data_IF_624563005108
#
_entry.id   IF_624563005108
#
_cell.length_a   1.000
_cell.length_b   1.000
_cell.length_c   1.000
_cell.angle_alpha   90.00
_cell.angle_beta   90.00
_cell.angle_gamma   90.00
#
_symmetry.space_group_name_H-M   'P 1'
#
loop_
_entity.id
_entity.type
_entity.pdbx_description
1 polymer ?
#
# COMPACT_ATOMS: atom_id res chain seq x y z
N UNK A 1 -10.52 -72.17 -37.50
CA UNK A 1 -11.67 -72.70 -36.52
C UNK A 1 -10.79 -72.15 -35.07
N UNK A 2 -11.55 -71.08 -34.18
CA UNK A 2 -11.60 -70.60 -33.16
C UNK A 2 -10.82 -70.47 -32.60
N UNK A 3 -9.84 -69.34 -31.61
CA UNK A 3 -9.91 -69.06 -30.54
C UNK A 3 -9.44 -67.74 -30.56
N UNK A 4 -10.73 -66.75 -29.40
CA UNK A 4 -10.39 -65.86 -29.09
C UNK A 4 -9.80 -65.12 -28.24
N UNK A 5 -8.42 -64.23 -28.74
CA UNK A 5 -8.19 -63.57 -27.56
C UNK A 5 -9.02 -62.09 -27.19
N UNK A 6 -9.62 -62.43 -25.68
CA UNK A 6 -10.30 -61.27 -25.33
C UNK A 6 -9.54 -60.83 -23.59
N UNK A 7 -9.31 -59.55 -24.29
CA UNK A 7 -9.19 -58.02 -23.45
C UNK A 7 -8.23 -58.46 -22.13
N UNK A 8 -7.33 -57.16 -22.36
CA UNK A 8 -6.29 -56.60 -21.47
C UNK A 8 -7.29 -55.82 -20.60
N UNK A 9 -8.43 -55.70 -20.02
CA UNK A 9 -9.47 -54.68 -19.11
C UNK A 9 -8.32 -53.96 -18.25
N UNK A 10 -8.28 -52.73 -18.62
CA UNK A 10 -7.18 -51.87 -17.53
C UNK A 10 -7.92 -51.62 -16.16
N UNK A 11 -7.68 -52.56 -15.13
CA UNK A 11 -8.31 -52.27 -13.41
C UNK A 11 -7.65 -51.16 -13.36
N UNK A 12 -8.45 -49.80 -13.40
CA UNK A 12 -8.26 -48.70 -12.76
C UNK A 12 -8.47 -49.24 -11.53
N UNK A 13 -7.77 -49.54 -10.78
CA UNK A 13 -7.59 -49.35 -9.28
C UNK A 13 -8.45 -47.75 -8.70
N UNK A 14 -9.74 -47.58 -8.53
CA UNK A 14 -9.93 -46.00 -7.99
C UNK A 14 -9.47 -46.24 -6.22
N UNK A 15 -8.51 -45.59 -6.31
CA UNK A 15 -8.03 -45.45 -4.84
C UNK A 15 -8.87 -44.73 -4.26
N UNK A 16 -9.94 -45.64 -3.84
CA UNK A 16 -10.85 -45.42 -2.23
C UNK A 16 -10.14 -44.82 -1.11
N UNK A 17 -10.52 -43.39 -1.01
CA UNK A 17 -10.01 -43.03 0.51
C UNK A 17 -9.96 -43.94 1.35
N UNK A 18 -9.36 -44.52 2.13
CA UNK A 18 -9.09 -45.34 3.01
C UNK A 18 -9.94 -44.93 4.15
N UNK A 19 -10.42 -45.71 4.55
CA UNK A 19 -11.77 -45.21 5.97
C UNK A 19 -10.73 -44.24 7.19
N UNK A 20 -9.82 -44.31 7.14
CA UNK A 20 -8.88 -43.77 7.87
C UNK A 20 -8.71 -42.04 7.67
N UNK A 21 -8.47 -42.00 6.14
CA UNK A 21 -8.64 -40.87 5.43
C UNK A 21 -9.97 -39.79 5.95
N UNK A 22 -11.13 -40.84 5.46
CA UNK A 22 -12.40 -39.65 5.85
C UNK A 22 -12.78 -39.59 7.17
N UNK A 23 -12.18 -40.59 8.22
CA UNK A 23 -12.44 -40.14 9.68
C UNK A 23 -11.97 -38.85 10.20
N UNK A 24 -9.90 -38.69 9.49
CA UNK A 24 -9.33 -37.90 9.43
C UNK A 24 -9.62 -36.19 8.88
N UNK A 25 -10.14 -36.44 8.11
CA UNK A 25 -11.25 -35.21 7.72
C UNK A 25 -12.43 -34.81 8.21
N UNK A 26 -13.20 -35.92 8.51
CA UNK A 26 -14.33 -35.43 9.44
C UNK A 26 -14.21 -35.06 11.30
N UNK A 27 -12.51 -35.51 11.41
CA UNK A 27 -12.38 -34.91 12.56
C UNK A 27 -11.46 -33.63 12.41
N UNK A 28 -11.22 -33.31 11.06
CA UNK A 28 -10.19 -31.93 10.71
C UNK A 28 -11.42 -31.15 10.69
N UNK A 29 -12.56 -31.71 10.39
CA UNK A 29 -13.63 -30.46 9.62
C UNK A 29 -14.61 -30.28 11.27
N UNK A 30 -14.69 -31.22 11.89
CA UNK A 30 -15.05 -31.15 13.50
C UNK A 30 -14.06 -30.56 14.46
N UNK A 31 -12.80 -30.14 14.22
CA UNK A 31 -11.83 -29.59 15.11
C UNK A 31 -12.38 -28.22 14.55
N UNK A 32 -11.94 -27.18 13.29
CA UNK A 32 -12.23 -26.51 12.44
C UNK A 32 -13.65 -25.61 13.10
N UNK A 33 -14.64 -26.51 12.92
CA UNK A 33 -16.15 -26.22 13.62
C UNK A 33 -16.30 -25.63 14.95
N UNK A 34 -15.15 -26.52 15.92
CA UNK A 34 -15.05 -25.96 17.29
C UNK A 34 -14.48 -25.01 17.63
N UNK A 35 -13.67 -24.92 16.55
CA UNK A 35 -12.82 -23.37 16.57
C UNK A 35 -13.58 -22.12 16.27
N UNK A 36 -14.54 -22.43 15.05
CA UNK A 36 -14.91 -21.26 14.58
C UNK A 36 -16.06 -20.93 15.78
N UNK A 37 -17.01 -22.15 16.39
CA UNK A 37 -17.76 -21.60 17.21
C UNK A 37 -17.07 -20.44 18.71
N UNK A 38 -15.97 -21.18 18.69
CA UNK A 38 -15.38 -20.49 19.98
C UNK A 38 -15.04 -19.00 19.77
N UNK A 39 -14.69 -18.67 18.65
CA UNK A 39 -14.38 -17.51 17.86
C UNK A 39 -15.68 -16.56 17.72
N UNK A 40 -16.88 -17.74 17.13
CA UNK A 40 -18.43 -16.49 17.67
C UNK A 40 -18.76 -16.67 18.60
N UNK A 41 -18.52 -17.77 19.75
CA UNK A 41 -18.83 -17.31 20.93
C UNK A 41 -18.09 -16.30 21.78
N UNK A 42 -16.61 -16.22 21.95
CA UNK A 42 -16.04 -14.87 22.16
C UNK A 42 -16.76 -13.87 21.83
N UNK A 43 -16.76 -13.49 20.46
CA UNK A 43 -17.33 -12.62 19.79
C UNK A 43 -18.81 -12.34 20.35
N UNK A 44 -19.32 -12.90 20.39
CA UNK A 44 -20.61 -12.64 21.24
C UNK A 44 -20.07 -11.94 22.94
N UNK A 45 -19.64 -12.58 23.41
CA UNK A 45 -19.07 -12.39 25.16
C UNK A 45 -18.70 -10.88 25.08
N UNK A 46 -17.73 -10.65 23.34
CA UNK A 46 -17.31 -9.43 23.42
C UNK A 46 -17.97 -8.27 23.09
N UNK A 47 -19.26 -8.88 22.13
CA UNK A 47 -20.35 -7.76 21.95
C UNK A 47 -21.25 -7.70 22.84
N UNK A 48 -21.65 -8.42 24.05
CA UNK A 48 -22.34 -8.31 24.98
C UNK A 48 -21.83 -7.63 25.76
N UNK A 49 -20.68 -7.74 26.22
CA UNK A 49 -19.64 -6.98 27.12
C UNK A 49 -19.98 -5.56 26.65
N UNK A 50 -20.03 -5.27 25.76
CA UNK A 50 -19.54 -4.24 24.86
C UNK A 50 -20.84 -2.85 25.02
N UNK A 51 -22.03 -3.72 24.86
CA UNK A 51 -23.50 -3.48 24.25
C UNK A 51 -23.71 -3.06 25.95
N UNK A 52 -23.45 -3.53 26.67
CA UNK A 52 -23.99 -3.32 28.07
C UNK A 52 -22.84 -2.17 28.83
N UNK A 53 -21.97 -2.11 28.29
CA UNK A 53 -20.94 -0.88 28.73
C UNK A 53 -21.40 0.44 27.91
N UNK A 54 -22.36 0.22 26.43
CA UNK A 54 -22.63 1.65 25.46
C UNK A 54 -23.90 2.00 26.25
N UNK A 55 -24.90 1.06 27.47
CA UNK A 55 -25.97 1.40 27.62
C UNK A 55 -26.25 3.14 28.48
N UNK A 56 -24.45 3.01 29.23
CA UNK A 56 -24.83 4.05 30.00
C UNK A 56 -23.91 4.83 29.39
N UNK A 57 -23.61 4.85 27.87
CA UNK A 57 -22.36 5.64 27.27
C UNK A 57 -22.64 7.38 27.70
N UNK A 58 -23.89 7.61 27.88
CA UNK A 58 -24.53 9.03 28.07
C UNK A 58 -24.08 10.02 29.26
N UNK A 59 -24.19 9.05 30.07
CA UNK A 59 -24.13 9.07 31.68
C UNK A 59 -23.18 9.63 32.55
N UNK A 60 -21.96 9.10 32.33
CA UNK A 60 -20.53 8.98 32.65
C UNK A 60 -19.20 9.95 32.19
N UNK A 61 -18.30 10.35 33.29
CA UNK A 61 -17.28 11.19 32.60
C UNK A 61 -16.63 9.95 31.59
N UNK A 62 -15.86 10.56 30.56
CA UNK A 62 -15.12 9.95 29.84
C UNK A 62 -13.91 9.25 30.56
N UNK A 63 -13.32 9.66 31.35
CA UNK A 63 -12.29 8.66 32.46
C UNK A 63 -12.56 7.56 33.29
N UNK A 64 -13.73 7.62 32.95
CA UNK A 64 -15.16 6.57 33.85
C UNK A 64 -14.69 5.09 32.50
N UNK A 65 -15.55 6.11 31.25
CA UNK A 65 -15.32 5.27 30.13
C UNK A 65 -14.55 4.20 29.57
N UNK A 66 -12.91 5.19 29.94
CA UNK A 66 -12.06 4.36 29.53
C UNK A 66 -11.28 3.34 30.64
N UNK A 67 -11.91 3.82 32.00
CA UNK A 67 -11.03 2.57 32.83
C UNK A 67 -12.34 1.38 32.35
N UNK A 68 -13.57 1.37 32.43
CA UNK A 68 -14.38 0.68 31.57
C UNK A 68 -13.41 -0.06 30.47
N UNK A 69 -13.21 0.42 29.65
CA UNK A 69 -12.74 -0.41 28.18
C UNK A 69 -11.13 -1.22 28.58
N UNK A 70 -10.69 -0.42 29.99
CA UNK A 70 -9.15 -0.90 30.61
C UNK A 70 -9.55 -2.41 31.03
N UNK A 71 -10.86 -1.94 31.82
CA UNK A 71 -10.77 -3.20 32.60
C UNK A 71 -11.78 -4.41 31.63
N UNK A 72 -12.52 -4.11 30.43
CA UNK A 72 -12.62 -5.08 29.51
C UNK A 72 -11.23 -5.82 28.79
N UNK A 73 -10.50 -5.08 28.63
CA UNK A 73 -8.83 -6.00 28.16
C UNK A 73 -8.56 -7.06 29.37
N UNK A 74 -8.71 -6.58 30.44
CA UNK A 74 -8.00 -7.51 31.96
C UNK A 74 -8.72 -8.54 31.84
N UNK A 75 -10.12 -8.51 31.73
CA UNK A 75 -10.91 -9.75 31.90
C UNK A 75 -11.15 -10.39 30.96
N UNK A 76 -10.99 -10.00 29.74
CA UNK A 76 -10.68 -10.69 28.30
C UNK A 76 -9.19 -11.58 28.94
N UNK A 77 -8.31 -11.03 29.15
CA UNK A 77 -6.59 -11.36 29.79
C UNK A 77 -7.14 -12.71 30.41
N UNK A 78 -7.72 -12.32 31.57
CA UNK A 78 -8.19 -12.99 32.53
C UNK A 78 -9.09 -14.29 32.48
N UNK A 79 -9.77 -13.96 31.55
CA UNK A 79 -10.38 -15.66 30.67
C UNK A 79 -9.64 -16.43 29.90
N UNK A 80 -8.60 -15.62 29.08
CA UNK A 80 -7.60 -16.07 28.81
C UNK A 80 -6.52 -16.81 29.88
N UNK A 81 -5.98 -16.76 30.99
CA UNK A 81 -5.52 -17.29 31.92
C UNK A 81 -6.94 -18.17 32.38
N UNK A 82 -7.90 -18.31 32.74
CA UNK A 82 -8.61 -19.05 33.30
C UNK A 82 -8.85 -20.33 32.32
N UNK A 83 -8.90 -20.25 31.01
CA UNK A 83 -9.06 -21.32 29.72
C UNK A 83 -7.78 -21.72 30.03
N UNK A 84 -6.45 -21.06 30.27
CA UNK A 84 -5.04 -22.13 30.13
C UNK A 84 -4.82 -23.07 31.29
N UNK A 85 -5.48 -22.60 32.60
CA UNK A 85 -4.86 -23.13 33.95
C UNK A 85 -6.17 -23.77 34.73
N UNK A 86 -7.31 -23.61 34.36
CA UNK A 86 -8.54 -23.91 34.68
C UNK A 86 -9.05 -25.34 33.60
N UNK A 87 -9.22 -24.40 32.55
CA UNK A 87 -9.52 -25.73 31.73
C UNK A 87 -8.28 -26.61 31.22
N UNK A 88 -7.48 -26.08 31.04
CA UNK A 88 -6.38 -26.67 30.66
C UNK A 88 -5.95 -26.66 28.90
N UNK A 89 -6.69 -25.57 28.58
CA UNK A 89 -6.72 -25.67 27.08
C UNK A 89 -5.95 -24.19 26.33
N UNK A 90 -5.60 -24.69 25.85
CA UNK A 90 -4.13 -23.61 24.97
C UNK A 90 -4.67 -22.91 23.84
N UNK A 91 -5.61 -23.54 23.03
CA UNK A 91 -6.29 -22.93 21.66
C UNK A 91 -6.99 -21.87 21.90
N UNK A 92 -8.44 -22.14 23.24
CA UNK A 92 -9.21 -20.91 24.03
C UNK A 92 -8.41 -20.06 24.18
N UNK A 93 -7.38 -20.57 24.69
CA UNK A 93 -6.51 -19.25 25.85
C UNK A 93 -5.98 -18.32 24.77
N UNK A 94 -5.27 -18.74 23.91
CA UNK A 94 -5.10 -18.07 22.65
C UNK A 94 -5.48 -17.11 22.04
N UNK A 95 -6.99 -17.42 21.91
CA UNK A 95 -7.67 -16.51 21.43
C UNK A 95 -8.46 -15.45 22.09
N UNK A 96 -8.64 -15.73 23.31
CA UNK A 96 -8.61 -14.21 24.24
C UNK A 96 -7.75 -13.42 24.69
N UNK A 97 -6.14 -13.99 24.58
CA UNK A 97 -5.28 -13.06 24.58
C UNK A 97 -5.12 -12.19 23.34
N UNK A 98 -5.50 -13.01 22.65
CA UNK A 98 -5.01 -12.43 20.85
C UNK A 98 -6.62 -10.73 21.01
N UNK A 99 -7.19 -11.48 21.38
CA UNK A 99 -8.35 -10.24 21.33
C UNK A 99 -8.06 -9.22 22.79
N UNK A 100 -7.28 -9.79 23.74
CA UNK A 100 -6.83 -8.97 24.79
C UNK A 100 -5.89 -7.78 23.75
N UNK A 101 -5.27 -8.72 23.21
CA UNK A 101 -4.07 -7.39 22.65
C UNK A 101 -4.55 -7.01 21.44
N UNK A 102 -5.43 -7.22 20.49
CA UNK A 102 -6.26 -6.35 19.75
C UNK A 102 -6.66 -5.17 20.46
N UNK A 103 -7.52 -5.42 21.89
CA UNK A 103 -7.95 -4.33 22.82
C UNK A 103 -6.92 -3.47 23.51
N UNK A 104 -5.83 -3.79 23.55
CA UNK A 104 -4.77 -2.65 23.94
C UNK A 104 -4.69 -1.51 22.34
N UNK A 105 -4.41 -2.00 21.52
CA UNK A 105 -4.70 -1.35 20.10
C UNK A 105 -5.65 0.07 20.48
N UNK A 106 -6.85 -0.31 20.70
CA UNK A 106 -8.18 0.41 21.66
C UNK A 106 -7.86 1.89 22.12
N UNK A 107 -7.57 0.98 23.23
CA UNK A 107 -7.35 1.40 24.86
C UNK A 107 -6.03 2.65 24.05
N UNK A 108 -5.31 2.39 23.59
CA UNK A 108 -3.70 3.63 22.91
C UNK A 108 -4.46 4.62 22.12
N UNK A 109 -5.56 4.09 21.45
CA UNK A 109 -6.01 5.10 20.56
C UNK A 109 -6.82 6.08 21.29
N UNK A 110 -7.97 6.04 22.54
CA UNK A 110 -8.19 6.42 23.33
C UNK A 110 -8.02 7.38 24.16
N UNK A 111 -6.67 6.83 24.90
CA UNK A 111 -5.57 7.22 25.55
C UNK A 111 -4.81 8.86 24.50
N UNK A 112 -4.57 8.36 23.29
CA UNK A 112 -4.10 9.54 22.29
C UNK A 112 -5.16 10.52 22.28
N UNK A 113 -6.64 10.06 21.87
CA UNK A 113 -7.37 11.21 22.07
C UNK A 113 -7.65 12.27 23.65
N UNK A 114 -7.54 11.41 24.55
CA UNK A 114 -7.44 12.19 25.85
C UNK A 114 -6.01 13.17 25.85
N UNK A 115 -4.77 12.52 25.60
CA UNK A 115 -3.63 13.23 25.53
C UNK A 115 -4.10 14.54 24.53
N UNK A 116 -4.97 14.17 23.63
CA UNK A 116 -4.83 15.60 22.57
C UNK A 116 -5.74 16.40 22.86
N UNK A 117 -6.97 15.78 24.01
CA UNK A 117 -7.51 17.11 24.64
C UNK A 117 -6.75 18.14 25.13
N UNK A 118 -5.71 18.39 25.70
CA UNK A 118 -5.34 19.19 26.36
C UNK A 118 -3.87 19.52 25.69
N UNK A 119 -3.21 19.08 25.10
CA UNK A 119 -1.93 18.82 24.08
C UNK A 119 -2.39 19.23 22.42
N UNK A 120 -2.70 20.09 21.90
CA UNK A 120 -2.40 19.94 20.66
C UNK A 120 -1.39 20.47 19.76
N UNK A 121 -0.84 19.90 18.68
CA UNK A 121 0.49 20.43 18.37
C UNK A 121 -0.16 20.56 16.63
N UNK A 122 -1.76 20.78 16.18
CA UNK A 122 -1.69 21.54 14.99
C UNK A 122 -2.58 22.40 15.30
N UNK A 123 -3.23 22.80 14.39
CA UNK A 123 -4.25 24.30 14.94
C UNK A 123 -5.62 23.77 14.94
N UNK A 124 -5.80 23.04 15.62
CA UNK A 124 -7.27 22.98 16.12
C UNK A 124 -8.30 22.03 15.32
N UNK A 125 -8.03 21.17 14.55
CA UNK A 125 -8.69 20.88 13.05
C UNK A 125 -9.79 20.01 13.58
N UNK A 126 -11.19 20.61 13.74
CA UNK A 126 -12.44 20.56 13.35
C UNK A 126 -13.14 19.50 14.22
N UNK A 127 -14.88 19.91 14.28
CA UNK A 127 -15.66 19.31 14.72
C UNK A 127 -15.55 17.43 14.62
N UNK A 128 -15.69 16.88 16.12
CA UNK A 128 -15.90 15.30 15.80
C UNK A 128 -17.40 15.22 16.28
N UNK A 129 -17.93 14.09 15.61
CA UNK A 129 -18.76 13.58 16.52
C UNK A 129 -18.68 13.18 17.68
N UNK A 130 -19.94 13.05 18.71
CA UNK A 130 -20.01 13.03 20.20
C UNK A 130 -19.34 11.98 20.62
N UNK A 131 -19.58 10.83 19.61
CA UNK A 131 -18.83 9.58 20.50
C UNK A 131 -17.25 9.18 20.03
N UNK A 132 -16.54 10.10 19.75
CA UNK A 132 -14.91 10.37 19.15
C UNK A 132 -14.46 11.22 20.08
N UNK A 133 -15.11 12.37 20.72
CA UNK A 133 -15.72 13.16 21.86
C UNK A 133 -14.35 12.57 23.49
N UNK A 134 -13.27 12.61 23.26
CA UNK A 134 -12.63 12.53 24.80
C UNK A 134 -12.04 13.43 25.34
N UNK A 135 -12.25 13.76 26.22
CA UNK A 135 -11.52 15.10 26.93
C UNK A 135 -11.45 15.05 28.41
N UNK A 136 -9.94 14.78 28.87
CA UNK A 136 -9.64 15.12 30.02
C UNK A 136 -9.63 16.26 30.84
N UNK A 137 -10.24 16.14 31.95
CA UNK A 137 -10.79 16.87 33.20
C UNK A 137 -9.50 17.79 33.80
N UNK A 138 -8.41 17.49 33.79
CA UNK A 138 -7.10 17.71 33.94
C UNK A 138 -5.45 16.92 33.77
N UNK A 139 -4.75 17.87 33.68
CA UNK A 139 -3.00 16.98 33.78
C UNK A 139 -3.18 16.19 33.94
N UNK A 140 -3.37 16.45 35.86
CA UNK A 140 -2.90 15.27 36.65
C UNK A 140 -4.32 13.94 36.35
N UNK A 141 -5.22 14.14 35.98
CA UNK A 141 -6.45 13.20 35.94
C UNK A 141 -5.44 12.06 34.63
N UNK A 142 -4.67 13.24 33.73
CA UNK A 142 -4.51 12.06 32.30
C UNK A 142 -3.54 11.32 33.10
N UNK A 143 -2.54 11.83 34.05
CA UNK A 143 -1.19 11.15 34.19
C UNK A 143 -1.78 10.37 34.90
N UNK A 144 -2.96 10.16 36.02
CA UNK A 144 -3.28 9.52 36.55
C UNK A 144 -3.48 7.94 35.31
N UNK A 145 -4.50 8.75 34.94
CA UNK A 145 -5.33 7.54 33.95
C UNK A 145 -3.45 6.71 33.15
N UNK A 146 -3.00 7.91 32.45
CA UNK A 146 -1.84 7.09 31.41
C UNK A 146 -0.82 6.08 32.85
N UNK A 147 -0.82 6.18 34.00
CA UNK A 147 0.03 5.57 34.89
C UNK A 147 -0.79 4.29 35.17
N UNK A 148 -2.22 4.61 35.53
CA UNK A 148 -3.28 3.15 35.74
C UNK A 148 -2.90 1.94 34.24
N UNK A 149 -3.28 2.55 33.15
CA UNK A 149 -3.50 2.15 31.88
C UNK A 149 -2.04 1.20 31.72
N UNK A 150 -1.07 2.36 31.45
CA UNK A 150 0.52 1.42 31.96
C UNK A 150 0.71 0.41 32.43
N UNK A 151 0.17 0.40 34.11
CA UNK A 151 0.04 -0.77 35.40
C UNK A 151 -0.15 -2.11 34.94
N UNK A 152 -1.66 -1.96 33.88
CA UNK A 152 -2.56 -2.87 33.68
C UNK A 152 -1.95 -3.53 31.85
N UNK A 153 -1.84 -2.12 31.19
CA UNK A 153 -1.64 -2.83 29.87
C UNK A 153 0.06 -4.04 29.37
N UNK A 154 0.94 -3.34 30.49
CA UNK A 154 2.14 -4.00 30.08
C UNK A 154 2.43 -5.28 30.62
N UNK A 155 2.00 -5.80 31.63
CA UNK A 155 2.27 -7.11 31.91
C UNK A 155 1.03 -7.60 30.95
N UNK A 156 -0.27 -7.42 30.52
CA UNK A 156 -1.03 -8.30 29.44
C UNK A 156 -0.47 -8.44 28.28
N UNK A 157 0.39 -7.08 27.56
CA UNK A 157 1.23 -7.25 26.65
C UNK A 157 1.87 -8.71 26.70
N UNK A 158 2.59 -8.30 27.23
CA UNK A 158 3.79 -9.46 27.88
C UNK A 158 3.24 -10.78 27.81
N UNK A 159 2.25 -11.09 28.98
CA UNK A 159 1.58 -13.00 28.93
C UNK A 159 0.76 -12.86 27.60
N UNK A 160 0.30 -12.41 26.85
CA UNK A 160 -0.40 -12.22 25.74
C UNK A 160 0.87 -12.48 24.74
N UNK A 161 2.08 -11.85 23.91
CA UNK A 161 2.61 -12.44 23.72
C UNK A 161 3.58 -13.72 23.97
N UNK A 162 3.80 -13.83 25.31
CA UNK A 162 4.30 -15.41 25.90
C UNK A 162 3.87 -16.43 25.62
N UNK A 163 1.96 -16.43 25.30
CA UNK A 163 1.14 -17.50 25.05
C UNK A 163 1.31 -17.54 23.43
N UNK A 164 1.58 -16.62 22.87
CA UNK A 164 1.57 -16.74 21.31
C UNK A 164 2.85 -16.99 21.06
N UNK A 165 3.67 -16.47 20.93
CA UNK A 165 5.66 -16.79 20.81
C UNK A 165 6.67 -16.05 21.63
N UNK A 166 6.72 -17.97 22.88
CA UNK A 166 7.05 -17.25 23.80
C UNK A 166 8.63 -16.90 24.03
N UNK A 167 9.56 -17.19 23.12
CA UNK A 167 10.73 -16.63 22.34
C UNK A 167 11.15 -15.26 22.05
N UNK A 168 9.83 -14.87 21.03
CA UNK A 168 10.42 -13.31 20.70
C UNK A 168 9.59 -12.21 21.66
N UNK A 169 9.04 -12.95 22.85
CA UNK A 169 7.92 -12.14 23.53
C UNK A 169 8.11 -11.04 23.91
N UNK A 170 9.31 -10.89 24.72
CA UNK A 170 9.44 -9.56 25.07
C UNK A 170 10.27 -8.40 23.92
N UNK A 171 10.77 -8.90 22.40
CA UNK A 171 10.92 -7.94 21.53
C UNK A 171 9.50 -7.75 21.15
N UNK A 172 8.12 -8.66 20.74
CA UNK A 172 7.11 -8.35 20.53
C UNK A 172 6.18 -7.50 21.22
N UNK A 173 6.66 -7.43 22.32
CA UNK A 173 5.99 -6.54 23.41
C UNK A 173 6.81 -5.10 23.14
N UNK A 174 7.79 -5.29 23.33
CA UNK A 174 8.68 -3.88 23.04
C UNK A 174 8.07 -2.88 21.79
N UNK A 175 8.43 -3.64 20.54
CA UNK A 175 7.94 -2.98 19.00
C UNK A 175 6.54 -2.75 18.84
N UNK A 176 5.23 -3.59 19.56
CA UNK A 176 4.04 -3.43 19.81
C UNK A 176 3.51 -2.37 20.80
N UNK A 177 4.29 -1.78 21.73
CA UNK A 177 4.51 -0.57 22.77
C UNK A 177 4.76 0.25 21.91
N UNK A 178 6.30 0.17 21.10
CA UNK A 178 6.92 1.58 20.62
C UNK A 178 5.67 2.46 19.53
N UNK A 179 4.83 1.41 18.61
CA UNK A 179 3.81 1.35 17.30
C UNK A 179 2.82 1.91 18.33
N UNK A 180 2.30 1.38 19.36
CA UNK A 180 1.27 1.75 19.96
C UNK A 180 1.56 3.41 20.59
N UNK A 181 2.69 3.81 20.68
CA UNK A 181 3.24 5.16 20.93
C UNK A 181 2.70 5.88 20.21
N UNK A 182 3.05 5.72 19.14
CA UNK A 182 2.67 6.39 18.04
C UNK A 182 1.29 7.15 18.40
N UNK A 183 0.45 6.11 18.32
CA UNK A 183 -0.94 6.92 18.73
C UNK A 183 -1.21 8.04 19.56
N UNK A 184 -0.21 8.04 20.96
CA UNK A 184 -0.62 8.88 21.58
C UNK A 184 0.41 10.55 21.20
N UNK A 185 0.90 10.70 19.97
CA UNK A 185 1.22 11.88 19.70
C UNK A 185 -0.13 12.83 19.15
N UNK A 186 0.04 13.95 19.83
CA UNK A 186 -0.91 14.98 20.00
C UNK A 186 -0.89 15.27 18.02
N UNK A 187 -0.94 14.46 17.42
CA UNK A 187 -1.03 15.25 15.89
C UNK A 187 -2.04 14.36 14.99
N UNK A 188 -3.33 15.32 14.07
CA UNK A 188 -4.32 15.17 13.58
C UNK A 188 -4.18 16.03 12.02
N UNK A 189 -3.23 16.41 11.87
CA UNK A 189 -2.40 16.91 10.89
C UNK A 189 -2.56 15.91 9.49
N UNK A 190 -3.08 16.09 8.44
CA UNK A 190 -2.73 15.32 7.33
C UNK A 190 -1.75 14.68 6.63
N UNK A 191 -0.76 15.76 6.65
CA UNK A 191 0.81 15.70 6.46
C UNK A 191 1.58 14.71 7.42
N UNK A 192 1.65 15.42 8.56
CA UNK A 192 2.27 14.50 9.69
C UNK A 192 1.90 13.34 10.25
N UNK A 193 0.47 13.33 9.95
CA UNK A 193 -0.11 11.76 9.94
C UNK A 193 0.86 10.67 9.06
N UNK A 194 0.47 11.40 7.58
CA UNK A 194 1.05 10.62 6.48
C UNK A 194 2.47 10.18 6.71
N UNK A 195 3.62 11.59 6.93
CA UNK A 195 4.72 11.05 7.22
C UNK A 195 5.34 10.15 8.50
N UNK A 196 4.01 9.79 9.58
CA UNK A 196 4.16 8.80 10.39
C UNK A 196 4.08 7.34 10.19
N UNK A 197 2.68 7.67 9.23
CA UNK A 197 2.63 6.22 8.79
C UNK A 197 3.55 5.30 8.06
N UNK A 198 4.00 6.17 6.92
CA UNK A 198 5.42 6.21 6.26
C UNK A 198 6.50 6.03 6.71
N UNK A 199 7.04 6.49 7.83
CA UNK A 199 8.11 6.31 8.68
C UNK A 199 8.35 4.99 9.33
N UNK A 200 6.69 4.60 10.33
CA UNK A 200 6.37 3.57 11.15
C UNK A 200 6.70 2.76 9.72
N UNK A 201 5.80 2.59 8.65
CA UNK A 201 5.90 0.94 7.90
C UNK A 201 7.25 0.86 7.73
N UNK A 202 8.23 1.87 7.11
CA UNK A 202 9.57 1.87 6.76
C UNK A 202 10.39 1.05 7.75
N UNK A 203 10.31 2.01 9.15
CA UNK A 203 10.85 1.52 10.57
C UNK A 203 10.31 -0.17 10.55
N UNK A 204 9.17 -0.52 10.72
CA UNK A 204 8.55 -1.74 11.11
C UNK A 204 9.12 -2.91 10.17
N UNK A 205 9.20 -2.75 9.09
CA UNK A 205 9.96 -3.37 7.66
C UNK A 205 11.14 -3.41 7.70
N UNK A 206 11.96 -2.37 7.91
CA UNK A 206 13.45 -2.53 8.18
C UNK A 206 13.92 -3.29 9.31
N UNK A 207 13.13 -2.94 10.59
CA UNK A 207 13.57 -3.14 11.90
C UNK A 207 13.19 -5.11 12.30
N UNK A 208 11.47 -5.20 11.93
CA UNK A 208 11.14 -6.35 12.25
C UNK A 208 11.92 -7.66 12.09
N UNK A 209 12.60 -7.72 10.92
CA UNK A 209 13.13 -9.02 10.42
C UNK A 209 14.60 -8.82 11.30
N UNK A 210 15.54 -7.86 11.28
CA UNK A 210 16.32 -7.37 12.11
C UNK A 210 16.45 -7.77 13.76
N UNK A 211 15.42 -7.28 14.52
CA UNK A 211 15.02 -7.86 15.48
C UNK A 211 14.37 -8.83 15.75
N UNK A 212 13.26 -9.52 15.49
CA UNK A 212 13.04 -10.85 15.77
C UNK A 212 13.46 -12.07 14.90
N UNK A 213 14.41 -11.89 13.79
CA UNK A 213 14.96 -12.80 13.27
C UNK A 213 14.18 -13.68 12.47
N UNK A 214 15.10 -14.47 11.86
CA UNK A 214 14.48 -15.87 11.26
C UNK A 214 14.58 -16.80 11.96
N UNK A 215 13.75 -16.84 12.89
CA UNK A 215 13.07 -18.27 13.67
C UNK A 215 11.91 -19.36 13.33
N UNK A 216 11.84 -20.11 13.07
CA UNK A 216 10.54 -20.84 12.98
C UNK A 216 9.47 -20.72 14.17
N UNK A 217 9.73 -20.56 15.02
CA UNK A 217 8.91 -19.95 16.35
C UNK A 217 7.81 -18.86 15.54
N UNK A 218 8.45 -18.18 14.76
CA UNK A 218 7.38 -17.08 14.26
C UNK A 218 6.80 -17.27 13.07
N UNK A 219 7.11 -18.80 12.53
CA UNK A 219 6.30 -19.54 11.23
C UNK A 219 5.24 -20.00 11.83
N UNK A 220 4.79 -19.92 13.25
CA UNK A 220 3.76 -19.95 13.67
C UNK A 220 2.02 -19.41 13.41
N UNK A 221 1.41 -19.98 13.72
CA UNK A 221 -0.28 -19.06 13.66
C UNK A 221 -0.59 -18.06 14.48
N UNK A 222 0.05 -18.63 15.40
CA UNK A 222 0.40 -17.45 16.86
C UNK A 222 1.67 -16.44 16.37
N UNK A 223 2.81 -16.62 15.91
CA UNK A 223 3.68 -16.06 15.46
C UNK A 223 3.10 -15.22 14.30
N UNK A 224 2.41 -15.40 13.40
CA UNK A 224 2.04 -14.81 12.50
C UNK A 224 0.96 -13.88 12.95
N UNK A 225 0.32 -14.53 13.65
CA UNK A 225 -0.73 -13.20 14.20
C UNK A 225 -0.04 -12.10 15.26
N UNK A 226 1.06 -12.46 15.85
CA UNK A 226 1.40 -11.13 16.67
C UNK A 226 2.35 -10.45 15.99
N UNK A 227 2.88 -11.01 14.62
CA UNK A 227 3.66 -10.05 13.64
C UNK A 227 2.47 -9.18 12.93
N UNK A 228 1.52 -9.91 13.04
CA UNK A 228 0.35 -8.72 12.26
C UNK A 228 -0.04 -8.29 12.91
N UNK A 229 -0.14 -8.29 13.95
CA UNK A 229 -0.53 -7.14 15.12
C UNK A 229 0.02 -6.24 15.66
N UNK A 230 1.31 -6.28 15.13
CA UNK A 230 2.17 -5.05 15.02
C UNK A 230 1.68 -3.66 14.21
N UNK A 231 0.87 -4.07 12.88
CA UNK A 231 0.53 -3.48 12.19
C UNK A 231 -0.96 -2.62 12.41
N UNK A 232 -1.08 -3.25 13.53
CA UNK A 232 -2.52 -2.59 13.61
C UNK A 232 -2.57 -1.43 14.47
N UNK A 233 -1.53 -0.69 14.94
CA UNK A 233 -1.62 0.72 15.39
C UNK A 233 -1.93 1.95 14.56
N UNK A 234 -0.97 1.30 12.77
CA UNK A 234 -1.01 1.85 11.88
C UNK A 234 -2.05 1.70 11.23
N UNK A 235 -2.87 0.39 10.94
CA UNK A 235 -4.46 0.46 10.44
C UNK A 235 -5.28 1.69 11.12
N UNK A 236 -4.90 1.54 12.62
CA UNK A 236 -5.90 2.64 13.32
C UNK A 236 -5.73 3.93 12.64
N UNK A 237 -4.65 4.50 13.37
CA UNK A 237 -4.09 5.64 13.00
C UNK A 237 -4.43 6.20 11.43
N UNK A 238 -4.60 5.20 10.48
CA UNK A 238 -4.99 5.38 8.94
C UNK A 238 -6.67 5.42 8.70
N UNK A 239 -7.65 3.94 9.59
CA UNK A 239 -8.73 4.16 9.29
C UNK A 239 -9.44 5.44 10.20
N UNK A 240 -8.94 5.87 10.99
CA UNK A 240 -8.92 7.32 11.89
C UNK A 240 -9.09 8.40 10.72
N UNK A 241 -8.01 8.23 10.08
CA UNK A 241 -7.29 9.30 9.23
C UNK A 241 -8.45 9.51 7.91
N UNK A 242 -8.94 8.68 8.00
CA UNK A 242 -9.74 8.16 6.57
C UNK A 242 -11.05 8.35 7.04
N UNK A 243 -11.63 8.22 8.78
CA UNK A 243 -13.24 8.22 9.00
C UNK A 243 -13.80 9.22 9.75
N UNK A 244 -12.46 9.79 10.13
CA UNK A 244 -12.88 11.13 10.90
C UNK A 244 -12.03 12.64 10.13
N UNK A 245 -11.42 11.59 9.47
CA UNK A 245 -10.86 13.38 8.42
C UNK A 245 -11.28 13.30 6.91
N UNK A 246 -11.09 14.27 6.59
CA UNK A 246 -11.22 14.36 4.65
C UNK A 246 -9.91 13.49 4.38
N UNK A 247 -10.32 12.51 3.75
CA UNK A 247 -9.33 11.69 3.12
C UNK A 247 -8.63 12.54 2.22
N UNK A 248 -7.11 13.10 2.16
CA UNK A 248 -6.47 13.62 1.19
C UNK A 248 -5.79 13.22 0.71
N UNK A 249 -4.68 13.76 -0.44
CA UNK A 249 -3.75 13.14 -1.31
C UNK A 249 -2.34 12.94 -0.56
N UNK A 250 -2.14 13.53 0.65
CA UNK A 250 -0.98 12.89 1.65
C UNK A 250 -1.49 11.61 1.76
N UNK A 251 -2.63 11.26 2.47
CA UNK A 251 -3.14 10.11 2.90
C UNK A 251 -3.56 9.10 2.26
N UNK A 252 -3.86 9.31 0.78
CA UNK A 252 -3.76 8.85 -0.30
C UNK A 252 -2.57 8.02 -0.47
N UNK A 253 -1.39 8.69 -1.04
CA UNK A 253 0.50 8.69 -0.98
C UNK A 253 0.82 7.52 0.22
N UNK A 254 0.49 8.18 1.52
CA UNK A 254 1.02 7.47 2.16
C UNK A 254 0.31 6.07 2.15
N UNK A 255 -1.37 5.13 2.01
CA UNK A 255 -1.87 4.16 2.21
C UNK A 255 -0.82 3.31 1.30
N UNK A 256 -1.14 4.12 0.00
CA UNK A 256 -0.71 3.61 -1.46
C UNK A 256 0.73 3.09 -1.34
N UNK A 257 1.32 3.91 -0.76
CA UNK A 257 3.03 3.49 -0.87
C UNK A 257 2.58 2.36 0.41
N UNK A 258 2.30 2.05 1.40
CA UNK A 258 2.44 1.16 1.75
C UNK A 258 2.10 -0.16 1.50
N UNK A 259 0.73 0.01 0.90
CA UNK A 259 0.44 -1.00 -0.19
C UNK A 259 1.37 -1.60 -0.60
N UNK A 260 1.89 -1.11 -1.81
CA UNK A 260 3.10 -1.14 -2.59
C UNK A 260 4.19 -1.70 -2.19
N UNK A 261 4.79 -1.48 -0.91
CA UNK A 261 5.80 -1.77 -0.28
C UNK A 261 5.97 -3.03 0.34
N UNK A 262 4.58 -3.40 0.91
CA UNK A 262 4.09 -4.60 1.55
C UNK A 262 3.98 -5.66 0.36
N UNK A 263 3.20 -5.55 -0.41
CA UNK A 263 2.81 -6.40 -1.67
C UNK A 263 4.59 -6.73 -2.29
N UNK A 264 5.10 -5.89 -2.27
CA UNK A 264 6.42 -5.89 -3.00
C UNK A 264 7.68 -7.17 -2.05
N UNK A 265 7.64 -6.81 -0.50
CA UNK A 265 7.60 -7.74 0.22
C UNK A 265 7.61 -8.89 0.21
N UNK A 266 5.96 -8.79 0.25
CA UNK A 266 5.45 -9.96 0.27
C UNK A 266 5.50 -10.55 -1.50
N UNK A 267 5.93 -10.60 -2.08
CA UNK A 267 6.16 -11.11 -3.50
C UNK A 267 7.20 -11.70 -3.42
N UNK A 268 8.51 -10.98 -3.01
CA UNK A 268 9.90 -11.36 -2.92
C UNK A 268 9.67 -12.49 -1.79
N UNK A 269 9.23 -12.51 -0.64
CA UNK A 269 9.36 -13.87 0.06
C UNK A 269 8.48 -14.91 -0.26
N UNK A 270 7.46 -14.73 -1.29
CA UNK A 270 7.02 -15.98 -2.14
C UNK A 270 6.96 -16.21 -3.70
N UNK A 271 8.28 -15.78 -3.87
CA UNK A 271 8.74 -16.13 -5.37
C UNK A 271 8.78 -17.17 -5.86
N UNK A 272 8.91 -18.14 -5.28
CA UNK A 272 8.66 -19.90 -5.71
C UNK A 272 7.21 -19.85 -6.30
N UNK A 273 6.17 -19.31 -6.01
CA UNK A 273 4.85 -19.57 -6.15
C UNK A 273 4.20 -18.41 -7.02
N UNK A 274 4.07 -18.99 -8.31
CA UNK A 274 3.64 -18.11 -9.65
C UNK A 274 2.30 -17.72 -8.99
N UNK A 275 1.34 -18.26 -8.51
CA UNK A 275 -0.07 -17.31 -8.36
C UNK A 275 -0.08 -16.31 -7.26
N UNK A 276 0.26 -16.52 -6.29
CA UNK A 276 0.38 -15.72 -5.74
C UNK A 276 1.29 -14.57 -5.88
N UNK A 277 2.14 -14.47 -6.77
CA UNK A 277 3.37 -13.67 -7.14
C UNK A 277 2.25 -12.41 -8.25
N UNK A 278 1.98 -13.53 -8.88
CA UNK A 278 0.42 -12.62 -9.81
C UNK A 278 -0.60 -11.94 -8.83
N UNK A 279 -0.93 -12.36 -8.43
CA UNK A 279 -1.78 -11.79 -7.62
C UNK A 279 -1.52 -10.19 -6.74
N UNK A 280 -0.12 -10.44 -6.35
CA UNK A 280 0.35 -9.58 -5.30
C UNK A 280 0.82 -8.06 -6.36
N UNK A 281 1.28 -8.99 -7.64
CA UNK A 281 1.94 -7.59 -8.27
C UNK A 281 1.03 -7.01 -9.66
N UNK A 282 -0.28 -8.01 -9.63
CA UNK A 282 -1.70 -7.41 -9.92
C UNK A 282 -2.17 -6.18 -9.14
N UNK A 283 -2.43 -6.90 -7.83
CA UNK A 283 -2.62 -5.69 -6.52
C UNK A 283 -1.45 -4.39 -6.50
N UNK A 284 -0.26 -4.77 -6.44
CA UNK A 284 0.58 -3.59 -6.39
C UNK A 284 0.47 -2.65 -7.34
N UNK A 285 0.03 -2.85 -9.38
CA UNK A 285 -0.16 -2.05 -9.92
C UNK A 285 -0.96 -0.73 -9.73
N UNK A 286 -1.80 -1.77 -9.19
CA UNK A 286 -3.02 -0.74 -8.88
C UNK A 286 -2.73 0.28 -7.70
N UNK A 287 -1.76 -0.19 -6.57
CA UNK A 287 -1.05 0.56 -5.31
C UNK A 287 -0.16 1.80 -6.31
N UNK A 288 0.76 1.17 -7.45
CA UNK A 288 1.08 2.33 -8.36
C UNK A 288 0.46 3.28 -8.84
N UNK A 289 -0.44 3.05 -9.09
CA UNK A 289 -1.04 4.23 -9.96
C UNK A 289 -2.06 5.27 -9.02
N UNK A 290 -2.42 4.52 -7.45
CA UNK A 290 -2.94 6.15 -6.28
C UNK A 290 -1.52 6.08 -6.23
N UNK A 291 -0.38 5.86 -6.24
CA UNK A 291 0.70 6.85 -5.75
C UNK A 291 1.08 7.63 -6.84
N UNK A 292 1.04 7.68 -8.37
CA UNK A 292 1.23 8.41 -8.88
C UNK A 292 0.06 9.74 -8.95
N UNK A 293 -0.63 8.96 -8.93
CA UNK A 293 -2.08 9.72 -9.04
C UNK A 293 -2.26 10.64 -7.55
N UNK A 294 -1.61 10.39 -6.59
CA UNK A 294 -1.46 11.27 -5.31
C UNK A 294 -0.65 12.46 -5.17
N UNK A 295 0.62 11.68 -5.98
CA UNK A 295 2.02 12.68 -6.36
C UNK A 295 1.40 14.00 -7.37
N UNK A 296 0.51 13.52 -8.07
CA UNK A 296 -0.01 14.44 -9.18
C UNK A 296 -0.65 15.72 -8.14
N UNK A 297 -1.46 14.87 -7.50
CA UNK A 297 -2.75 16.41 -6.78
C UNK A 297 -1.32 17.36 -5.89
N UNK A 298 -0.53 16.23 -5.41
CA UNK A 298 0.26 17.50 -4.19
C UNK A 298 0.93 18.16 -5.24
N UNK A 299 1.72 17.33 -6.49
CA UNK A 299 3.17 18.20 -6.85
C UNK A 299 1.98 19.58 -7.73
N UNK A 300 0.54 19.54 -8.39
CA UNK A 300 -0.06 20.46 -8.57
C UNK A 300 -0.25 21.83 -8.28
N UNK A 301 -0.43 22.11 -7.12
CA UNK A 301 -0.25 23.39 -6.54
C UNK A 301 1.04 23.94 -6.66
N UNK A 302 2.13 23.15 -6.13
CA UNK A 302 3.59 23.58 -5.96
C UNK A 302 4.05 23.75 -7.91
N UNK A 303 4.14 22.73 -8.31
CA UNK A 303 4.80 23.24 -9.93
C UNK A 303 3.75 23.13 -10.95
N UNK A 304 2.57 23.75 -10.88
CA UNK A 304 1.31 23.95 -11.76
C UNK A 304 0.81 22.49 -12.11
N UNK A 305 -0.10 22.94 -12.41
CA UNK A 305 -1.10 21.91 -12.73
C UNK A 305 -0.52 21.20 -14.34
N UNK A 306 0.11 21.96 -14.92
CA UNK A 306 0.62 21.41 -16.58
C UNK A 306 1.92 20.76 -16.24
N UNK A 307 2.98 21.05 -15.37
CA UNK A 307 3.65 19.44 -14.80
C UNK A 307 3.41 18.49 -13.89
N UNK A 308 2.31 18.86 -13.25
CA UNK A 308 1.65 17.66 -12.39
C UNK A 308 1.40 16.24 -13.20
N UNK A 309 1.06 16.47 -14.38
CA UNK A 309 0.94 15.42 -15.16
C UNK A 309 1.96 14.52 -15.60
N UNK A 310 2.97 15.26 -15.88
CA UNK A 310 4.61 14.55 -15.91
C UNK A 310 4.89 13.89 -14.84
N UNK A 311 4.68 14.15 -13.77
CA UNK A 311 4.80 13.63 -12.29
C UNK A 311 4.41 12.86 -12.12
N UNK A 312 3.23 12.63 -12.45
CA UNK A 312 2.01 11.36 -12.64
C UNK A 312 2.99 10.16 -13.82
N UNK A 313 2.82 10.45 -14.79
CA UNK A 313 3.84 9.63 -15.94
C UNK A 313 5.38 9.09 -15.32
N UNK A 314 6.26 9.90 -14.82
CA UNK A 314 7.07 9.53 -14.79
C UNK A 314 7.15 8.74 -13.61
N UNK A 315 6.18 9.21 -12.29
CA UNK A 315 5.94 8.24 -11.39
C UNK A 315 5.55 6.51 -11.57
N UNK A 316 4.52 6.52 -12.57
CA UNK A 316 4.03 5.30 -12.79
C UNK A 316 5.13 4.52 -13.73
N UNK A 317 5.75 5.23 -14.93
CA UNK A 317 6.96 4.46 -15.53
C UNK A 317 7.79 4.04 -14.70
N UNK A 318 8.69 4.82 -13.60
CA UNK A 318 9.61 4.24 -12.63
C UNK A 318 9.33 3.05 -12.01
N UNK A 319 7.99 3.29 -11.00
CA UNK A 319 7.10 2.61 -10.50
C UNK A 319 7.10 0.87 -11.20
N UNK A 320 5.99 1.29 -12.18
CA UNK A 320 6.05 -0.08 -13.37
C UNK A 320 7.22 -0.51 -13.94
N UNK A 321 8.01 -0.17 -13.73
CA UNK A 321 9.70 -0.76 -14.32
C UNK A 321 10.24 -1.68 -13.14
N UNK A 322 9.84 -1.13 -11.72
CA UNK A 322 10.58 -1.37 -10.96
C UNK A 322 9.14 -3.20 -10.69
N UNK A 323 8.07 -2.90 -10.77
CA UNK A 323 7.59 -4.63 -10.78
C UNK A 323 7.89 -5.23 -12.02
N UNK A 324 7.91 -4.70 -13.07
CA UNK A 324 8.35 -5.62 -14.56
C UNK A 324 9.51 -5.89 -14.20
N UNK A 325 10.79 -5.81 -13.45
CA UNK A 325 12.33 -6.09 -13.74
C UNK A 325 12.18 -7.34 -12.03
N UNK A 326 11.19 -7.57 -11.61
CA UNK A 326 10.96 -8.45 -10.68
C UNK A 326 9.86 -9.81 -10.97
N UNK A 327 8.65 -9.22 -11.92
CA UNK A 327 7.86 -10.39 -12.12
C UNK A 327 8.46 -11.23 -13.28
N UNK A 328 8.06 -12.41 -12.72
CA UNK A 328 8.70 -13.97 -13.78
C UNK A 328 7.42 -14.19 -14.78
N UNK A 329 6.69 -13.30 -14.87
CA UNK A 329 5.01 -13.72 -15.76
C UNK A 329 5.89 -12.65 -16.87
N UNK A 330 6.01 -12.96 -17.68
CA UNK A 330 6.25 -12.61 -19.00
C UNK A 330 4.94 -11.54 -19.56
N UNK A 331 3.85 -12.65 -19.74
CA UNK A 331 2.68 -11.87 -20.27
C UNK A 331 2.07 -10.88 -19.21
N UNK A 332 2.05 -11.13 -17.72
CA UNK A 332 1.49 -9.93 -17.13
C UNK A 332 2.48 -8.72 -17.59
N UNK A 333 3.82 -8.76 -17.34
CA UNK A 333 4.65 -7.87 -16.90
C UNK A 333 4.66 -7.00 -18.58
N UNK A 334 4.39 -7.68 -20.20
CA UNK A 334 3.89 -7.01 -20.76
C UNK A 334 2.92 -6.24 -21.31
N UNK A 335 1.80 -6.97 -20.50
CA UNK A 335 0.59 -5.96 -20.83
C UNK A 335 0.74 -5.17 -19.62
N UNK A 336 0.94 -5.23 -18.59
CA UNK A 336 1.61 -3.81 -17.37
C UNK A 336 2.23 -2.66 -18.14
N UNK A 337 3.15 -3.40 -19.38
CA UNK A 337 4.29 -2.33 -20.01
C UNK A 337 3.70 -1.78 -20.97
N UNK A 338 2.80 -2.22 -21.80
CA UNK A 338 1.96 -1.72 -22.42
C UNK A 338 0.90 -0.81 -22.17
N UNK A 339 0.27 -0.64 -20.96
CA UNK A 339 -0.78 -0.24 -20.32
C UNK A 339 -0.27 0.86 -19.73
N UNK A 340 0.82 0.55 -19.25
CA UNK A 340 1.97 2.04 -18.37
C UNK A 340 2.34 3.48 -19.88
N UNK A 341 2.75 2.32 -20.77
CA UNK A 341 3.06 3.08 -22.07
C UNK A 341 2.42 3.92 -22.56
N UNK A 342 0.93 3.30 -22.94
CA UNK A 342 -0.24 4.16 -23.31
C UNK A 342 -0.41 5.39 -22.23
N UNK A 343 -0.41 5.25 -21.18
CA UNK A 343 -0.97 5.42 -19.76
C UNK A 343 -0.14 7.15 -20.17
N UNK A 344 1.59 6.93 -20.22
CA UNK A 344 2.71 8.40 -19.59
C UNK A 344 2.53 8.56 -21.46
N UNK A 345 2.26 7.95 -22.58
CA UNK A 345 2.13 8.84 -23.90
C UNK A 345 0.89 9.42 -23.53
N UNK A 346 -0.69 9.32 -23.34
CA UNK A 346 -1.95 10.14 -23.02
C UNK A 346 -1.25 11.15 -22.03
N UNK A 347 -1.04 10.62 -20.89
CA UNK A 347 -0.57 11.91 -19.96
C UNK A 347 0.16 13.13 -20.56
N UNK A 348 1.45 12.70 -21.37
CA UNK A 348 2.12 13.94 -21.72
C UNK A 348 1.38 15.02 -22.95
N UNK A 349 0.73 13.70 -23.75
CA UNK A 349 -0.38 14.67 -24.82
C UNK A 349 -1.37 15.30 -24.51
N UNK A 350 -1.96 15.24 -23.44
CA UNK A 350 -2.84 16.12 -22.23
C UNK A 350 -1.81 17.25 -22.02
N UNK A 351 -0.95 16.99 -21.16
CA UNK A 351 -0.29 17.75 -20.95
C UNK A 351 0.42 18.90 -22.30
N UNK A 352 0.68 18.47 -22.53
CA UNK A 352 0.65 19.65 -24.28
C UNK A 352 -0.51 20.10 -24.51
N UNK A 353 -1.62 19.80 -24.76
CA UNK A 353 -2.90 20.15 -25.35
C UNK A 353 -3.41 21.45 -24.29
N UNK A 354 -3.19 21.68 -23.52
CA UNK A 354 -3.21 22.93 -22.49
C UNK A 354 -2.68 24.08 -22.85
N UNK A 355 -1.75 24.34 -23.64
CA UNK A 355 -0.97 25.23 -24.61
C UNK A 355 0.45 25.36 -23.38
N UNK A 356 0.74 23.96 -23.57
CA UNK A 356 2.38 23.87 -22.07
C UNK A 356 3.21 24.94 -22.49
N UNK A 357 4.02 25.21 -21.64
CA UNK A 357 5.41 26.35 -21.42
C UNK A 357 6.24 24.90 -22.62
N UNK A 358 6.89 25.51 -23.18
CA UNK A 358 7.81 25.15 -24.02
C UNK A 358 8.78 23.77 -23.47
N UNK A 359 8.62 23.86 -21.90
CA UNK A 359 9.75 23.03 -21.43
C UNK A 359 8.76 21.81 -21.22
N UNK A 360 7.62 21.53 -20.97
CA UNK A 360 6.72 20.73 -20.86
C UNK A 360 6.54 19.95 -22.31
N UNK A 361 6.71 20.82 -23.61
CA UNK A 361 6.94 20.19 -25.22
C UNK A 361 8.12 19.43 -24.86
N UNK A 362 9.41 19.41 -24.36
CA UNK A 362 10.50 19.15 -24.68
C UNK A 362 10.77 17.86 -23.32
N UNK A 363 9.74 17.94 -22.50
CA UNK A 363 9.71 16.80 -21.80
C UNK A 363 8.86 15.97 -22.23
N UNK A 364 7.81 16.43 -23.11
CA UNK A 364 7.13 15.36 -23.84
C UNK A 364 7.71 14.49 -25.34
N UNK A 365 8.46 15.02 -25.58
CA UNK A 365 9.43 14.58 -26.75
C UNK A 365 10.31 13.72 -25.76
N UNK A 366 10.82 14.06 -25.15
CA UNK A 366 11.83 13.02 -24.40
C UNK A 366 11.15 12.08 -23.93
N UNK A 367 9.84 11.85 -23.12
CA UNK A 367 9.26 10.82 -22.81
C UNK A 367 9.13 10.14 -23.98
N UNK A 368 8.16 10.67 -25.32
CA UNK A 368 8.30 9.78 -26.51
C UNK A 368 9.54 8.99 -27.10
N UNK A 369 10.72 9.84 -27.27
CA UNK A 369 11.67 8.87 -27.50
C UNK A 369 12.82 8.06 -26.33
N UNK A 370 12.21 8.09 -25.33
CA UNK A 370 12.57 7.36 -23.99
C UNK A 370 11.51 5.94 -24.46
N UNK A 371 9.97 6.23 -24.75
CA UNK A 371 8.97 5.23 -25.13
C UNK A 371 9.35 4.33 -26.48
N UNK A 372 10.15 5.41 -27.33
CA UNK A 372 10.44 4.34 -28.50
C UNK A 372 12.04 3.60 -28.49
N UNK A 373 12.69 4.25 -27.66
CA UNK A 373 13.90 3.41 -27.12
C UNK A 373 13.96 2.03 -26.28
N UNK A 374 12.81 2.82 -25.51
CA UNK A 374 12.21 1.41 -24.99
C UNK A 374 11.83 0.15 -25.66
N UNK A 375 10.90 0.65 -26.45
CA UNK A 375 10.00 -0.48 -27.42
C UNK A 375 10.83 -1.02 -28.33
N UNK A 376 12.02 -0.24 -28.59
CA UNK A 376 13.52 -1.00 -29.42
C UNK A 376 13.69 -1.63 -29.13
N UNK A 377 14.51 -1.67 -27.63
CA UNK A 377 15.31 -2.68 -26.86
C UNK A 377 14.07 -3.81 -26.60
N UNK A 378 12.96 -3.87 -26.09
CA UNK A 378 12.33 -4.54 -25.95
C UNK A 378 11.32 -5.43 -26.79
N UNK A 379 11.48 -4.90 -28.35
CA UNK A 379 11.29 -5.43 -29.87
C UNK A 379 9.82 -5.35 -29.58
N UNK A 380 9.42 -4.06 -29.00
CA UNK A 380 7.69 -4.35 -29.03
C UNK A 380 6.84 -3.08 -29.60
N UNK A 381 6.26 -3.40 -30.79
CA UNK A 381 6.53 -2.12 -31.79
C UNK A 381 5.36 -1.10 -31.20
N UNK A 382 4.23 -2.00 -30.78
CA UNK A 382 3.19 -0.71 -29.95
C UNK A 382 3.82 -0.08 -28.79
N UNK A 383 4.67 -0.10 -28.34
CA UNK A 383 5.82 1.03 -27.51
C UNK A 383 6.47 1.70 -28.90
N UNK A 384 6.76 2.01 -29.22
CA UNK A 384 6.92 2.69 -30.96
C UNK A 384 5.82 3.65 -31.05
N UNK A 385 5.59 3.27 -31.53
CA UNK A 385 3.67 3.53 -31.73
C UNK A 385 3.11 4.80 -30.55
N UNK A 386 3.38 4.41 -29.48
CA UNK A 386 2.83 5.08 -28.14
C UNK A 386 4.18 6.30 -28.33
N UNK A 387 5.13 6.13 -28.16
CA UNK A 387 6.05 7.33 -27.91
C UNK A 387 6.15 7.89 -29.44
N UNK A 388 5.63 7.62 -30.87
CA UNK A 388 5.32 8.74 -31.80
C UNK A 388 4.04 10.06 -31.63
N UNK A 389 3.50 9.37 -30.61
CA UNK A 389 1.97 10.50 -30.22
C UNK A 389 2.65 11.81 -29.27
N UNK A 390 3.23 11.69 -28.29
CA UNK A 390 3.95 12.98 -27.60
C UNK A 390 4.60 13.50 -28.37
N UNK A 391 5.55 13.25 -29.33
CA UNK A 391 5.94 13.56 -29.92
C UNK A 391 5.62 14.45 -30.96
N UNK A 392 4.73 13.88 -31.47
CA UNK A 392 3.94 14.63 -32.50
C UNK A 392 3.35 15.71 -32.20
N UNK A 393 2.56 15.60 -31.42
CA UNK A 393 1.81 16.42 -30.30
C UNK A 393 2.64 17.88 -29.63
N UNK A 394 3.76 17.59 -29.08
CA UNK A 394 4.66 18.43 -28.73
C UNK A 394 5.42 19.32 -29.78
N UNK A 395 5.35 18.60 -30.71
CA UNK A 395 6.81 18.89 -32.30
C UNK A 395 5.61 19.86 -32.63
N UNK A 396 4.34 19.37 -32.92
CA UNK A 396 3.27 20.12 -33.36
C UNK A 396 2.82 21.89 -32.72
N UNK A 397 3.02 21.32 -31.85
CA UNK A 397 2.56 22.53 -30.64
C UNK A 397 3.73 23.69 -30.61
N UNK A 398 5.01 23.06 -31.04
CA UNK A 398 6.30 24.14 -30.58
C UNK A 398 5.90 24.78 -32.13
N UNK A 399 6.26 24.18 -33.35
CA UNK A 399 6.01 24.43 -34.65
C UNK A 399 4.84 25.30 -34.66
N UNK A 400 3.92 25.69 -34.04
CA UNK A 400 2.57 26.34 -34.08
C UNK A 400 2.99 27.34 -33.57
N UNK A 401 3.77 27.48 -31.96
CA UNK A 401 4.10 28.63 -31.04
C UNK A 401 4.83 29.37 -31.83
N UNK A 402 6.21 28.59 -32.82
CA UNK A 402 7.15 29.54 -33.45
C UNK A 402 6.75 30.20 -34.25
N UNK A 403 5.56 29.29 -35.38
CA UNK A 403 4.54 30.22 -36.28
C UNK A 403 4.25 31.18 -36.13
N UNK A 404 3.19 31.38 -34.60
CA UNK A 404 2.92 32.16 -34.41
C UNK A 404 3.98 33.72 -33.76
N UNK A 405 4.68 33.23 -33.50
CA UNK A 405 6.24 34.02 -32.74
C UNK A 405 6.93 34.51 -34.21
N UNK A 406 7.14 33.91 -35.12
CA UNK A 406 7.62 33.92 -36.10
C UNK A 406 6.88 35.34 -37.24
N UNK A 407 5.73 34.92 -37.32
CA UNK A 407 4.55 35.22 -38.47
C UNK A 407 3.96 36.90 -37.78
N UNK A 408 3.61 36.73 -36.58
CA UNK A 408 2.57 37.22 -35.71
C UNK A 408 3.45 38.61 -35.49
N UNK A 409 4.45 38.57 -35.06
CA UNK A 409 5.09 39.84 -34.58
C UNK A 409 6.52 41.00 -34.91
N UNK A 410 6.95 40.22 -36.30
CA UNK A 410 8.17 40.67 -36.94
C UNK A 410 7.86 40.16 -38.62
N UNK A 411 7.59 41.35 -39.49
CA UNK A 411 8.14 40.81 -40.78
C UNK A 411 10.08 40.46 -40.92
N UNK A 412 10.71 40.82 -40.43
CA UNK A 412 11.79 41.05 -39.85
C UNK A 412 12.48 39.34 -40.40
N UNK A 413 11.43 38.39 -38.87
CA UNK A 413 11.51 36.93 -39.16
C UNK A 413 11.20 36.10 -40.77
N UNK A 414 10.03 36.92 -40.73
CA UNK A 414 9.38 36.20 -42.36
C UNK A 414 11.11 36.40 -43.36
N UNK A 415 11.76 37.48 -43.42
CA UNK A 415 12.69 37.72 -44.13
C UNK A 415 14.20 36.87 -44.03
N UNK A 416 14.51 36.50 -42.52
CA UNK A 416 15.62 35.54 -42.07
C UNK A 416 14.92 34.31 -42.56
N UNK A 417 14.15 33.96 -41.91
CA UNK A 417 13.59 32.55 -42.41
C UNK A 417 13.55 32.25 -43.94
N UNK A 418 13.22 33.13 -44.86
CA UNK A 418 13.05 33.10 -46.43
C UNK A 418 14.76 33.34 -46.62
N UNK A 419 15.34 34.09 -46.19
CA UNK A 419 16.86 33.95 -46.18
C UNK A 419 17.73 32.72 -46.54
N UNK A 420 17.16 31.84 -45.21
CA UNK A 420 18.04 30.86 -44.82
C UNK A 420 17.07 29.58 -45.59
N UNK A 421 16.27 29.45 -46.11
CA UNK A 421 15.52 28.67 -46.87
C UNK A 421 16.48 28.46 -48.08
N UNK A 422 16.34 30.09 -48.30
CA UNK A 422 17.34 30.16 -49.87
C UNK A 422 18.68 29.53 -49.70
N UNK A 423 19.26 29.64 -48.73
CA UNK A 423 20.98 29.17 -48.13
C UNK A 423 20.58 27.37 -48.52
N UNK A 424 19.74 26.95 -47.24
CA UNK A 424 19.48 25.67 -47.57
C UNK A 424 19.39 24.96 -48.62
N UNK A 425 18.36 25.22 -49.20
CA UNK A 425 18.22 24.97 -50.45
C UNK A 425 19.39 25.41 -51.73
N UNK A 426 20.26 26.00 -51.53
CA UNK A 426 21.51 26.36 -52.26
C UNK A 426 22.62 25.26 -52.00
N UNK A 427 22.28 25.25 -51.09
CA UNK A 427 23.58 24.49 -50.18
C UNK A 427 22.92 22.66 -50.53
N UNK A 428 21.76 22.26 -50.62
CA UNK A 428 21.45 20.88 -50.96
C UNK A 428 21.56 20.99 -52.34
N UNK A 429 21.63 21.87 -53.35
CA UNK A 429 22.05 21.69 -55.00
C UNK A 429 23.27 21.33 -55.08
N UNK A 430 24.11 22.10 -54.43
CA UNK A 430 25.30 22.06 -54.51
C UNK A 430 25.78 20.93 -54.09
N UNK A 431 25.39 20.29 -52.70
CA UNK A 431 25.76 19.06 -52.46
C UNK A 431 24.80 17.96 -52.70
N UNK A 432 23.85 17.73 -52.93
CA UNK A 432 22.44 17.03 -53.19
C UNK A 432 23.44 15.67 -54.35
N UNK A 433 24.43 15.48 -55.06
CA UNK A 433 24.93 15.12 -55.93
C UNK A 433 25.72 13.81 -54.95
N UNK A 434 26.65 14.83 -54.15
CA UNK A 434 27.10 14.16 -53.27
C UNK A 434 26.78 13.29 -52.60
N UNK A 435 25.89 13.60 -51.90
CA UNK A 435 25.01 13.20 -50.75
C UNK A 435 23.88 11.81 -51.20
N UNK A 436 23.22 12.04 -52.81
CA UNK A 436 22.85 10.92 -53.42
C UNK A 436 23.37 9.55 -53.88
N UNK A 437 24.92 10.15 -54.19
CA UNK A 437 25.93 8.86 -54.31
C UNK A 437 26.20 8.68 -52.95
N UNK A 438 26.49 8.99 -51.90
CA UNK A 438 26.62 8.06 -51.09
C UNK A 438 25.36 7.02 -50.33
N UNK A 439 24.27 8.09 -50.67
CA UNK A 439 23.28 7.15 -50.27
C UNK A 439 22.63 6.09 -50.84
N UNK A 440 22.70 5.80 -52.42
CA UNK A 440 23.05 5.13 -53.05
C UNK A 440 24.44 3.71 -53.26
N UNK A 441 25.37 4.42 -52.32
CA UNK A 441 26.60 3.60 -51.85
C UNK A 441 25.81 2.68 -50.42
N UNK A 442 24.94 3.28 -50.37
CA UNK A 442 24.64 2.72 -48.43
C UNK A 442 23.51 1.45 -48.28
N UNK A 443 23.37 1.89 -49.58
CA UNK A 443 21.80 0.46 -50.22
C UNK A 443 22.45 -0.52 -50.84
N UNK A 444 23.84 -0.93 -51.00
CA UNK A 444 24.29 -1.81 -51.29
C UNK A 444 24.86 -2.45 -50.38
#
# INVERSE_FOLDING_TARGET
MAKAEITAESVTTIDQPSLTGRIANAIKGFASFSELLRMVGAGIVVASMSSFMLQDWGSGNDIQRYFLLLMQSALLAAGGFAMSYVLRENKGARIFFGLSLISITANFTILGALVYSLAQWDAGLTRYPGFAHWVATSPQSLMLTLGAALAVMLPLLRFGFMVMARPAAGRLTLLYLLMNSLLLLPVRGSVAVSLLVICALLALTALAPRVLGAGEHLSTPGGRFAQALLYAPLLVLIGRSALLYAPDAFLYLAVSSAVFLGLRAFSQQHREDKSWNMLADSLAYIAVFYVASSLETIAGPLIGSRFALSVFAITIAALTLDLTHRGDNATLNRIMTLFTGAVVALSFVLSDLGHAPFAAALMSMAAGAGLIGYGWMKKEKALMVFGLAPMGVASYDTVSKLWHFLFSNNWISLAVVGITAIIIASVLERHGAVLKLKLEQWRR
#
